data_IF_725556185519
#
_entry.id   IF_725556185519
#
_cell.length_a   1.000
_cell.length_b   1.000
_cell.length_c   1.000
_cell.angle_alpha   90.00
_cell.angle_beta   90.00
_cell.angle_gamma   90.00
#
_symmetry.space_group_name_H-M   'P 1'
#
loop_
_entity.id
_entity.type
_entity.pdbx_description
1 polymer ?
#
# COMPACT_ATOMS: atom_id res chain seq x y z
N UNK A 1 31.94 32.41 10.45
CA UNK A 1 30.66 31.83 10.73
C UNK A 1 29.92 32.40 9.83
N UNK A 2 28.92 31.41 8.58
CA UNK A 2 28.37 31.77 7.70
C UNK A 2 26.79 31.92 8.38
N UNK A 3 26.09 33.00 7.86
CA UNK A 3 24.78 33.27 8.00
C UNK A 3 23.80 33.40 7.27
N UNK A 4 22.86 32.57 6.95
CA UNK A 4 22.42 32.83 5.84
C UNK A 4 20.80 33.13 5.40
N UNK A 5 20.04 34.16 5.06
CA UNK A 5 19.03 34.76 5.25
C UNK A 5 17.31 33.70 5.33
N UNK A 6 16.78 33.92 6.83
CA UNK A 6 15.95 32.58 6.56
C UNK A 6 14.72 32.25 4.98
N UNK A 7 14.90 33.70 3.97
CA UNK A 7 14.42 33.38 3.11
C UNK A 7 15.20 32.89 1.83
N UNK A 8 16.27 32.80 1.92
CA UNK A 8 17.42 31.92 1.00
C UNK A 8 17.61 30.59 1.12
N UNK A 9 17.46 30.22 2.65
CA UNK A 9 17.44 29.10 3.63
C UNK A 9 16.08 28.53 2.45
N UNK A 10 15.03 29.05 2.85
CA UNK A 10 13.63 28.39 2.58
C UNK A 10 13.28 28.30 1.18
N UNK A 11 13.82 29.15 0.33
CA UNK A 11 14.00 28.69 -0.97
C UNK A 11 14.71 27.35 -1.41
N UNK A 12 15.94 27.29 -0.73
CA UNK A 12 16.83 25.93 -1.10
C UNK A 12 16.18 24.71 -0.90
N UNK A 13 15.18 25.17 0.53
CA UNK A 13 14.26 23.46 1.08
C UNK A 13 13.38 23.64 0.00
N UNK A 14 12.68 24.33 -0.32
CA UNK A 14 11.59 24.55 -1.31
C UNK A 14 12.26 23.68 -2.82
N UNK A 15 13.43 23.85 -3.26
CA UNK A 15 14.20 23.63 -3.99
C UNK A 15 14.24 21.83 -4.25
N UNK A 16 15.13 21.64 -2.69
CA UNK A 16 15.13 20.30 -2.62
C UNK A 16 14.26 19.53 -2.61
N UNK A 17 12.95 19.56 -2.32
CA UNK A 17 11.92 19.06 -1.87
C UNK A 17 11.00 19.01 -2.65
N UNK A 18 10.87 20.17 -4.07
CA UNK A 18 10.61 19.98 -5.34
C UNK A 18 11.09 19.08 -5.93
N UNK A 19 12.83 18.66 -5.96
CA UNK A 19 13.38 17.88 -7.18
C UNK A 19 13.19 16.79 -6.52
N UNK A 20 12.86 16.23 -5.29
CA UNK A 20 12.75 14.50 -4.43
C UNK A 20 11.55 14.52 -4.86
N UNK A 21 10.15 15.26 -5.44
CA UNK A 21 9.01 15.18 -5.59
C UNK A 21 9.27 14.82 -7.03
N UNK A 22 9.84 15.32 -8.08
CA UNK A 22 10.13 15.23 -9.40
C UNK A 22 10.64 13.40 -9.26
N UNK A 23 11.50 13.11 -8.43
CA UNK A 23 12.36 12.20 -8.42
C UNK A 23 11.48 10.76 -7.91
N UNK A 24 10.79 11.09 -6.94
CA UNK A 24 10.06 10.00 -6.91
C UNK A 24 8.79 9.90 -7.75
N UNK A 25 8.36 10.99 -8.41
CA UNK A 25 7.38 10.46 -9.56
C UNK A 25 7.80 10.12 -11.14
N UNK A 26 8.97 10.01 -11.06
CA UNK A 26 9.80 9.34 -12.23
C UNK A 26 10.11 8.26 -12.21
N UNK A 27 10.39 7.60 -10.55
CA UNK A 27 10.98 6.09 -10.40
C UNK A 27 9.01 5.29 -10.27
N UNK A 28 8.23 5.79 -9.76
CA UNK A 28 6.97 5.28 -9.92
C UNK A 28 6.51 5.19 -11.51
N UNK A 29 6.74 5.92 -11.96
CA UNK A 29 6.48 5.93 -13.14
C UNK A 29 7.36 4.99 -14.54
N UNK A 30 8.41 4.94 -13.58
CA UNK A 30 9.29 3.40 -14.44
C UNK A 30 9.17 2.25 -13.75
N UNK A 31 9.08 1.82 -12.69
CA UNK A 31 8.16 0.93 -12.11
C UNK A 31 7.02 0.48 -13.15
N UNK A 32 5.61 1.16 -12.99
CA UNK A 32 4.71 1.33 -13.54
C UNK A 32 4.79 0.71 -14.85
N UNK A 33 5.64 1.27 -15.80
CA UNK A 33 6.63 0.82 -17.28
C UNK A 33 6.51 -0.64 -16.99
N UNK A 34 7.42 -0.74 -15.84
CA UNK A 34 8.12 -2.43 -15.95
C UNK A 34 7.01 -3.21 -15.30
N UNK A 35 5.48 -2.95 -15.09
CA UNK A 35 4.57 -3.73 -14.68
C UNK A 35 5.16 -4.01 -13.51
N UNK A 36 5.86 -3.74 -12.65
CA UNK A 36 6.39 -3.64 -11.00
C UNK A 36 5.12 -2.92 -10.03
N UNK A 37 4.63 -1.86 -10.44
CA UNK A 37 3.65 -0.83 -9.78
C UNK A 37 2.26 -1.03 -10.48
N UNK A 38 1.21 -0.53 -10.19
CA UNK A 38 -0.14 -0.38 -10.71
C UNK A 38 -1.03 0.69 -10.21
N UNK A 39 -1.89 0.72 -10.69
CA UNK A 39 -2.49 2.07 -10.41
C UNK A 39 -4.04 1.38 -10.18
N UNK A 40 -4.39 2.12 -9.18
CA UNK A 40 -5.88 1.71 -8.05
C UNK A 40 -6.56 2.38 -8.38
N UNK A 41 -8.48 1.70 -8.83
CA UNK A 41 -9.31 3.07 -9.03
C UNK A 41 -9.58 3.90 -7.60
N UNK A 42 -9.89 4.73 -7.83
CA UNK A 42 -9.99 6.12 -6.26
C UNK A 42 -11.02 5.68 -5.65
N UNK A 43 -12.04 4.61 -5.96
CA UNK A 43 -12.98 4.13 -5.34
C UNK A 43 -12.60 3.27 -4.49
N UNK A 44 -11.34 2.81 -4.43
CA UNK A 44 -11.14 1.23 -3.48
C UNK A 44 -10.03 1.97 -2.33
N UNK A 45 -9.02 3.03 -3.05
CA UNK A 45 -8.30 3.87 -1.91
C UNK A 45 -9.42 4.93 -1.02
N UNK A 46 -10.22 5.52 -1.69
CA UNK A 46 -11.13 6.03 -0.77
C UNK A 46 -11.68 4.91 0.54
N UNK A 47 -12.20 3.51 0.19
CA UNK A 47 -12.61 2.58 1.21
C UNK A 47 -11.53 2.70 2.18
N UNK A 48 -10.26 2.36 1.73
CA UNK A 48 -8.91 2.30 2.38
C UNK A 48 -9.13 3.55 3.62
N UNK A 49 -9.26 4.62 3.02
CA UNK A 49 -9.34 6.44 3.90
C UNK A 49 -10.05 5.83 4.64
N UNK A 50 -11.59 5.63 4.41
CA UNK A 50 -12.96 5.53 5.48
C UNK A 50 -12.57 4.25 6.44
N UNK A 51 -11.43 3.66 6.69
CA UNK A 51 -11.29 2.94 7.49
C UNK A 51 -11.49 1.19 7.15
N UNK A 52 -11.79 1.12 6.05
CA UNK A 52 -12.31 -0.28 5.95
C UNK A 52 -10.86 -1.31 5.63
N UNK A 53 -11.50 -2.39 6.20
CA UNK A 53 -9.98 -3.50 6.16
C UNK A 53 -8.72 -3.09 4.68
N UNK A 54 -7.69 -3.33 4.44
CA UNK A 54 -6.94 -2.60 3.27
C UNK A 54 -6.94 -4.42 2.84
N UNK A 55 -7.25 -5.66 3.54
CA UNK A 55 -6.64 -6.91 3.08
C UNK A 55 -8.55 -7.34 2.29
N UNK A 56 -9.46 -6.95 3.07
CA UNK A 56 -10.40 -6.82 2.48
C UNK A 56 -11.07 -5.81 0.61
N UNK A 57 -9.97 -4.67 0.98
CA UNK A 57 -10.80 -4.21 -0.15
C UNK A 57 -9.60 -4.59 -1.35
N UNK A 58 -8.19 -5.09 -0.83
CA UNK A 58 -7.92 -5.44 -2.33
C UNK A 58 -8.57 -6.73 -2.62
N UNK A 59 -9.11 -7.81 -1.63
CA UNK A 59 -9.39 -9.00 -2.33
C UNK A 59 -10.54 -8.63 -3.37
N UNK A 60 -11.17 -7.40 -2.52
CA UNK A 60 -12.47 -7.12 -3.59
C UNK A 60 -11.97 -6.68 -5.19
N UNK A 61 -10.94 -5.52 -5.01
CA UNK A 61 -10.58 -5.09 -6.36
C UNK A 61 -10.06 -6.41 -7.14
N UNK A 62 -9.65 -7.87 -6.39
CA UNK A 62 -8.83 -9.13 -7.02
C UNK A 62 -10.00 -9.68 -7.71
N UNK A 63 -11.24 -9.16 -7.45
CA UNK A 63 -12.57 -9.76 -7.46
C UNK A 63 -12.65 -11.72 -7.10
N UNK A 64 -11.56 -11.48 -5.56
CA UNK A 64 -11.66 -12.65 -5.09
C UNK A 64 -12.52 -12.91 -3.44
N UNK A 65 -13.06 -13.97 -3.74
CA UNK A 65 -14.11 -14.27 -2.41
C UNK A 65 -13.20 -14.55 -1.60
N UNK A 66 -13.63 -14.27 0.03
CA UNK A 66 -12.99 -14.55 0.74
C UNK A 66 -12.51 -16.17 1.24
N UNK A 67 -13.37 -17.16 0.61
CA UNK A 67 -12.39 -18.43 0.97
C UNK A 67 -11.50 -18.72 -0.13
N UNK A 68 -11.60 -18.25 -1.42
CA UNK A 68 -10.55 -17.95 -2.31
C UNK A 68 -9.56 -17.69 -2.03
N UNK A 69 -9.17 -16.58 -1.20
CA UNK A 69 -8.18 -15.82 -0.34
C UNK A 69 -7.74 -16.40 0.36
N UNK A 70 -8.04 -17.22 1.37
CA UNK A 70 -8.01 -18.00 2.02
C UNK A 70 -7.07 -19.10 2.01
N UNK A 71 -8.23 -20.09 1.09
CA UNK A 71 -7.50 -21.73 0.42
C UNK A 71 -6.48 -21.22 -0.44
N UNK A 72 -6.09 -19.88 -1.37
CA UNK A 72 -5.02 -19.51 -1.89
C UNK A 72 -3.58 -18.90 -0.79
N UNK A 73 -3.86 -18.36 0.45
CA UNK A 73 -3.06 -18.08 1.26
C UNK A 73 -2.77 -19.56 2.06
N UNK A 74 -3.30 -20.50 1.69
CA UNK A 74 -2.84 -21.89 2.79
C UNK A 74 -3.49 -21.08 4.05
N UNK A 75 -4.28 -20.65 4.60
CA UNK A 75 -5.06 -20.27 6.11
C UNK A 75 -6.02 -20.59 6.24
N UNK A 76 -6.85 -20.52 7.08
CA UNK A 76 -8.74 -20.91 7.09
C UNK A 76 -9.09 -19.84 7.08
N UNK A 77 -10.72 -19.98 6.08
CA UNK A 77 -11.86 -18.92 5.64
C UNK A 77 -12.11 -18.30 7.19
N UNK A 78 -11.92 -18.63 8.22
CA UNK A 78 -12.16 -18.08 9.65
C UNK A 78 -11.52 -17.43 10.33
N UNK A 79 -10.05 -17.90 10.15
CA UNK A 79 -8.89 -17.13 10.32
C UNK A 79 -8.90 -15.59 9.44
N UNK A 80 -9.02 -15.93 7.96
CA UNK A 80 -9.10 -14.59 7.91
C UNK A 80 -9.96 -13.28 7.80
N UNK A 81 -11.77 -14.08 8.03
CA UNK A 81 -12.33 -13.48 8.69
C UNK A 81 -12.38 -12.37 9.68
N UNK A 82 -11.65 -13.61 10.84
CA UNK A 82 -11.18 -12.60 11.62
C UNK A 82 -10.71 -11.41 11.59
N UNK A 83 -9.81 -11.83 10.53
CA UNK A 83 -8.33 -10.49 10.20
C UNK A 83 -9.22 -9.47 9.60
N UNK A 84 -10.03 -9.70 8.82
CA UNK A 84 -10.63 -8.75 7.85
C UNK A 84 -11.62 -7.74 8.89
N UNK A 85 -12.57 -8.80 9.73
CA UNK A 85 -13.17 -7.85 10.82
C UNK A 85 -12.28 -6.99 11.75
N UNK A 86 -10.99 -7.06 11.66
CA UNK A 86 -10.04 -6.52 12.96
C UNK A 86 -10.23 -7.01 14.19
N UNK A 87 -10.59 -8.03 14.50
CA UNK A 87 -10.40 -9.28 15.37
C UNK A 87 -9.12 -10.15 15.78
N UNK A 88 -8.43 -10.26 14.86
CA UNK A 88 -6.61 -10.42 14.55
C UNK A 88 -5.89 -9.42 13.49
N UNK A 89 -4.72 -8.85 14.14
CA UNK A 89 -4.02 -8.77 13.45
C UNK A 89 -3.35 -9.79 12.73
N UNK A 90 -3.62 -10.63 12.30
CA UNK A 90 -2.87 -11.85 12.04
C UNK A 90 -1.27 -12.22 12.32
N UNK A 91 -0.61 -13.14 12.00
CA UNK A 91 0.57 -13.81 12.46
C UNK A 91 1.47 -12.61 11.07
N UNK A 92 3.02 -12.41 11.54
CA UNK A 92 3.77 -11.78 9.64
C UNK A 92 3.76 -13.04 8.48
N UNK A 93 3.60 -14.38 9.21
CA UNK A 93 3.41 -15.52 7.98
C UNK A 93 2.18 -15.13 7.13
N UNK A 94 1.02 -14.94 8.07
CA UNK A 94 0.13 -15.00 7.61
C UNK A 94 -0.50 -13.83 6.34
N UNK A 95 0.05 -12.79 7.30
CA UNK A 95 0.38 -11.50 6.26
C UNK A 95 0.75 -11.55 5.30
N UNK A 96 2.49 -12.36 5.35
CA UNK A 96 3.04 -12.70 4.16
C UNK A 96 2.30 -12.85 3.05
N UNK A 97 1.79 -14.35 3.35
CA UNK A 97 0.65 -15.20 2.10
C UNK A 97 -0.40 -14.20 1.98
N UNK A 98 -1.04 -13.61 2.74
CA UNK A 98 -1.84 -12.99 1.97
C UNK A 98 -1.74 -12.12 1.02
N UNK A 99 -0.60 -11.46 0.74
CA UNK A 99 0.22 -10.19 0.18
C UNK A 99 0.75 -10.86 -1.10
N UNK A 100 1.21 -12.34 -0.70
CA UNK A 100 1.70 -12.98 -2.21
C UNK A 100 0.32 -13.47 -2.70
N UNK A 101 -0.75 -13.69 -2.55
CA UNK A 101 -1.65 -14.14 -2.58
C UNK A 101 -2.68 -13.11 -3.26
N UNK A 102 -2.81 -11.71 -3.29
CA UNK A 102 -3.26 -10.69 -3.28
C UNK A 102 -2.70 -10.37 -4.44
N UNK A 103 -0.99 -10.72 -4.91
CA UNK A 103 -0.09 -9.91 -5.80
C UNK A 103 0.51 -8.43 -5.21
N UNK A 104 0.38 -8.04 -3.95
CA UNK A 104 0.88 -7.16 -3.83
C UNK A 104 1.66 -7.21 -2.58
N UNK A 105 2.55 -5.78 -1.81
CA UNK A 105 3.83 -5.91 -0.87
C UNK A 105 3.01 -5.92 1.04
N UNK A 106 3.80 -6.69 1.76
CA UNK A 106 2.73 -6.56 2.87
C UNK A 106 2.72 -5.15 3.45
N UNK A 107 3.19 -4.18 2.77
CA UNK A 107 3.12 -2.41 3.42
C UNK A 107 1.77 -1.85 2.54
N UNK A 108 1.55 -2.28 1.71
CA UNK A 108 -0.09 -1.91 1.09
C UNK A 108 -1.28 -2.82 2.06
N UNK A 109 -0.65 -3.77 3.06
CA UNK A 109 -1.53 -4.53 4.08
C UNK A 109 -1.74 -3.33 5.32
N UNK A 110 -0.26 -3.04 5.78
CA UNK A 110 -0.51 -2.37 7.23
C UNK A 110 -0.53 -1.12 7.46
#
# INVERSE_FOLDING_TARGET
MAVLPKADYDKLLEVFEDREDIASARTFREKLAAGEEELIPAEFINRMIDGENKIKVWRDYRGMSAKALADAAGISAAYLSQIEKGVREGSLDAMKKIAEALKVTIDELV
#
